data_IF_045894091883
#
_entry.id   IF_045894091883
#
_cell.length_a   1.000
_cell.length_b   1.000
_cell.length_c   1.000
_cell.angle_alpha   90.00
_cell.angle_beta   90.00
_cell.angle_gamma   90.00
#
_symmetry.space_group_name_H-M   'P 1'
#
loop_
_entity.id
_entity.type
_entity.pdbx_description
1 polymer ?
#
# COMPACT_ATOMS: atom_id res chain seq x y z
N UNK A 1 -11.45 6.87 -14.67
CA UNK A 1 -11.08 6.76 -13.36
C UNK A 1 -10.44 6.49 -13.14
N UNK A 2 -10.14 6.52 -12.38
CA UNK A 2 -9.84 6.51 -11.86
C UNK A 2 -9.50 5.87 -10.98
N UNK A 3 -9.37 5.96 -10.72
CA UNK A 3 -8.57 4.63 -10.25
C UNK A 3 -8.12 5.09 -8.97
N UNK A 4 -7.74 6.33 -8.66
CA UNK A 4 -7.13 6.31 -7.38
C UNK A 4 -7.80 6.48 -6.18
N UNK A 5 -8.56 6.99 -6.23
CA UNK A 5 -9.24 5.89 -5.62
C UNK A 5 -9.92 4.89 -5.00
N UNK A 6 -9.33 3.97 -6.14
CA UNK A 6 -10.12 2.43 -4.91
C UNK A 6 -9.20 2.22 -3.77
N UNK A 7 -9.87 1.49 -3.11
CA UNK A 7 -9.19 1.22 -1.96
C UNK A 7 -8.37 -0.21 -2.08
N UNK A 8 -8.23 -1.35 -3.39
CA UNK A 8 -7.20 -2.51 -3.76
C UNK A 8 -6.36 -1.54 -4.40
N UNK A 9 -4.98 -1.58 -4.27
CA UNK A 9 -3.92 -1.43 -5.86
C UNK A 9 -3.32 -2.98 -6.08
N UNK A 10 -2.73 -2.82 -7.34
CA UNK A 10 -2.03 -3.85 -7.81
C UNK A 10 -0.45 -3.40 -7.02
N UNK A 11 0.65 -4.19 -7.44
CA UNK A 11 1.44 -4.13 -6.87
C UNK A 11 2.21 -2.65 -7.20
N UNK A 12 1.71 -2.69 -8.96
CA UNK A 12 2.86 -1.97 -9.88
C UNK A 12 2.04 -0.08 -9.12
N UNK A 13 0.79 -0.51 -8.54
CA UNK A 13 -0.01 1.27 -8.43
C UNK A 13 0.83 1.38 -7.13
N UNK A 14 0.44 0.37 -5.96
CA UNK A 14 1.09 0.47 -4.48
C UNK A 14 2.53 1.02 -4.29
N UNK A 15 3.11 0.30 -5.45
CA UNK A 15 4.66 1.18 -4.89
C UNK A 15 4.77 2.23 -5.89
N UNK A 16 4.30 3.21 -7.02
CA UNK A 16 4.15 4.20 -7.36
C UNK A 16 3.32 5.14 -6.30
N UNK A 17 2.85 4.55 -5.71
CA UNK A 17 1.81 5.15 -4.93
C UNK A 17 2.92 5.34 -3.35
N UNK A 18 3.82 4.84 -3.27
CA UNK A 18 4.43 5.06 -1.76
C UNK A 18 5.99 5.34 -2.57
N UNK A 19 6.07 5.69 -3.73
CA UNK A 19 7.28 6.29 -4.35
C UNK A 19 8.77 5.28 -3.83
N UNK A 20 8.22 3.82 -4.01
CA UNK A 20 9.46 2.95 -3.82
C UNK A 20 10.05 1.92 -4.76
N UNK A 21 10.61 1.08 -5.08
CA UNK A 21 10.81 0.12 -5.96
C UNK A 21 9.95 -1.05 -5.26
N UNK A 22 10.28 -2.12 -6.33
CA UNK A 22 9.06 -3.15 -6.23
C UNK A 22 9.46 -3.94 -5.35
N UNK A 23 10.65 -4.23 -4.78
CA UNK A 23 10.73 -4.95 -3.41
C UNK A 23 10.49 -4.38 -2.36
N UNK A 24 10.94 -3.04 -2.49
CA UNK A 24 10.71 -2.44 -1.18
C UNK A 24 9.64 -2.13 -0.68
N UNK A 25 8.72 -2.12 -1.72
CA UNK A 25 7.13 -1.53 -1.85
C UNK A 25 6.63 -3.02 -1.07
N UNK A 26 6.59 -3.92 -1.92
CA UNK A 26 6.04 -5.28 -2.13
C UNK A 26 6.09 -5.32 0.36
N UNK A 27 7.28 -5.70 0.58
CA UNK A 27 8.06 -5.90 1.74
C UNK A 27 7.62 -4.89 2.75
N UNK A 28 7.27 -3.69 2.86
CA UNK A 28 7.12 -2.81 3.34
C UNK A 28 4.86 -2.76 3.62
N UNK A 29 4.65 -3.06 2.21
CA UNK A 29 3.03 -3.40 2.81
C UNK A 29 2.55 -4.49 3.71
N UNK A 30 3.27 -5.30 3.24
CA UNK A 30 3.34 -6.88 3.89
C UNK A 30 3.88 -6.60 5.72
N UNK A 31 5.12 -6.11 5.64
CA UNK A 31 4.95 -6.10 7.03
C UNK A 31 3.82 -4.96 8.20
N UNK A 32 3.36 -4.08 7.37
CA UNK A 32 2.42 -3.47 7.99
C UNK A 32 0.60 -3.94 7.82
N UNK A 33 1.12 -4.94 7.16
CA UNK A 33 -0.36 -5.77 6.91
C UNK A 33 -1.42 -5.47 6.20
N UNK A 34 -0.67 -4.89 5.21
CA UNK A 34 -1.57 -4.18 3.93
C UNK A 34 -2.02 -5.25 2.61
N UNK A 35 -1.15 -6.40 2.65
CA UNK A 35 -1.40 -7.25 1.41
C UNK A 35 -2.69 -8.12 1.66
N UNK A 36 -3.70 -8.10 0.39
CA UNK A 36 -4.83 -9.06 0.68
C UNK A 36 -4.69 -10.17 -0.88
N UNK A 37 -5.11 -11.15 -0.78
CA UNK A 37 -4.99 -12.10 -1.62
C UNK A 37 -6.36 -12.25 -1.92
N UNK A 38 -6.81 -12.12 -3.24
CA UNK A 38 -8.16 -12.39 -3.90
C UNK A 38 -7.81 -13.18 -5.23
N UNK A 39 -8.18 -14.92 -4.44
CA UNK A 39 -8.10 -15.74 -5.73
C UNK A 39 -6.36 -15.64 -5.23
N UNK A 40 -6.01 -15.81 -7.04
CA UNK A 40 -4.90 -15.83 -7.26
C UNK A 40 -4.05 -14.16 -7.31
N UNK A 41 -4.37 -12.76 -7.06
CA UNK A 41 -4.05 -12.14 -7.59
C UNK A 41 -3.67 -11.44 -5.78
N UNK A 42 -2.46 -10.83 -6.09
CA UNK A 42 -2.00 -9.89 -4.35
C UNK A 42 -2.58 -8.27 -4.78
N UNK A 43 -3.17 -7.80 -3.61
CA UNK A 43 -3.47 -6.36 -3.73
C UNK A 43 -2.83 -5.86 -2.47
N UNK A 44 -3.42 -4.59 -2.66
CA UNK A 44 -2.42 -4.11 -1.53
C UNK A 44 -3.71 -2.95 -0.95
N UNK A 45 -3.81 -3.00 0.21
CA UNK A 45 -5.15 -2.15 0.76
C UNK A 45 -4.50 -0.62 1.00
N UNK A 46 -5.08 0.37 0.06
CA UNK A 46 -4.50 1.45 0.22
C UNK A 46 -5.00 2.46 1.95
N UNK A 47 -6.32 2.05 2.05
CA UNK A 47 -6.35 2.69 3.55
C UNK A 47 -5.54 1.76 4.77
N UNK A 48 -5.15 0.67 5.09
CA UNK A 48 -3.81 0.21 5.61
C UNK A 48 -2.82 0.81 5.85
N UNK A 49 -2.28 1.03 4.64
CA UNK A 49 -0.66 2.24 3.86
C UNK A 49 -1.43 3.72 4.60
N UNK A 50 -2.37 4.42 4.23
CA UNK A 50 -2.71 5.27 4.96
C UNK A 50 -2.57 5.93 6.04
N UNK A 51 -3.41 4.59 6.77
CA UNK A 51 -3.59 4.60 8.48
C UNK A 51 -2.14 4.77 8.82
N UNK A 52 -1.55 3.76 8.38
CA UNK A 52 0.21 4.14 8.46
C UNK A 52 1.14 4.47 8.50
N UNK A 53 1.18 5.64 7.65
CA UNK A 53 1.67 7.17 7.33
C UNK A 53 1.08 8.00 8.41
N UNK A 54 -0.15 8.04 8.11
CA UNK A 54 -0.57 8.57 8.85
C UNK A 54 0.11 8.99 10.44
N UNK A 55 0.17 7.66 10.62
CA UNK A 55 0.49 7.32 12.33
C UNK A 55 2.24 7.81 12.00
N UNK A 56 2.37 7.50 11.07
CA UNK A 56 4.22 7.76 11.17
C UNK A 56 4.29 9.68 11.39
N UNK A 57 3.69 10.33 10.62
CA UNK A 57 3.45 12.06 10.38
C UNK A 57 3.26 12.45 11.61
N UNK A 58 2.06 11.61 12.78
CA UNK A 58 2.06 12.36 14.15
C UNK A 58 3.47 11.86 15.00
N UNK A 59 4.14 10.75 14.85
CA UNK A 59 5.43 10.60 15.38
C UNK A 59 6.48 11.61 15.01
N UNK A 60 6.56 12.26 13.86
CA UNK A 60 7.43 12.75 14.01
C UNK A 60 7.52 14.12 14.32
N UNK A 61 7.58 14.82 15.14
CA UNK A 61 7.20 15.57 15.53
C UNK A 61 8.42 16.37 15.87
#
# INVERSE_FOLDING_TARGET
MHNSENRLMDAKEMCSYLSLGRNRGVEFAKSIGAEVAIGRRRLYDRVVIDRYLDNQLQEVK
#
